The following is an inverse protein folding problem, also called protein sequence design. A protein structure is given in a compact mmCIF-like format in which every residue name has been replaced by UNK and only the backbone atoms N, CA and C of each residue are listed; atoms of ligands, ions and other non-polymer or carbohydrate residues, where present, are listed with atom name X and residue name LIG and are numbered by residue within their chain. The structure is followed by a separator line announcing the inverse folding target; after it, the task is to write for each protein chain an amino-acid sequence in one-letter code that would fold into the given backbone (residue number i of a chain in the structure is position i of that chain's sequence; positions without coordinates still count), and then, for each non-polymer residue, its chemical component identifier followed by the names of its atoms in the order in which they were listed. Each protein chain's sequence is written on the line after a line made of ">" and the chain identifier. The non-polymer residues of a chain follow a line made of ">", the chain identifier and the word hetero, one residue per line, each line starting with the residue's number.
data_IF_278222212406
#
_entry.id   IF_278222212406
#
_cell.length_a   1.000
_cell.length_b   1.000
_cell.length_c   1.000
_cell.angle_alpha   90.00
_cell.angle_beta   90.00
_cell.angle_gamma   90.00
#
_symmetry.space_group_name_H-M   'P 1'
#
loop_
_entity.id
_entity.type
_entity.pdbx_description
1 polymer ?
#
# COMPACT_ATOMS: atom_id res chain seq x y z
N UNK A 1 6.36 15.13 -0.18
CA UNK A 1 5.29 14.35 -0.61
C UNK A 1 5.71 12.43 -1.06
N UNK A 2 6.28 12.48 -2.16
CA UNK A 2 6.88 11.67 -2.76
C UNK A 2 8.11 10.93 -1.86
N UNK A 3 8.38 11.97 -1.17
CA UNK A 3 9.67 10.80 -0.38
C UNK A 3 9.07 10.31 0.62
N UNK A 4 7.70 10.98 1.24
CA UNK A 4 7.19 10.37 2.43
C UNK A 4 6.08 8.82 2.00
N UNK A 5 5.91 8.58 0.87
CA UNK A 5 4.95 7.85 0.01
C UNK A 5 6.22 6.21 -0.18
N UNK A 6 7.32 7.15 -0.95
CA UNK A 6 8.83 6.14 -0.45
C UNK A 6 9.24 5.03 0.22
N UNK A 7 9.26 6.13 1.68
CA UNK A 7 9.78 5.95 3.12
C UNK A 7 8.44 4.98 3.38
N UNK A 8 7.23 5.06 3.23
CA UNK A 8 6.19 4.07 3.73
C UNK A 8 6.03 2.79 2.50
N UNK A 9 6.25 3.02 1.51
CA UNK A 9 6.51 1.85 0.75
C UNK A 9 7.54 0.76 0.95
N UNK A 10 8.67 1.57 1.36
CA UNK A 10 9.99 0.79 1.80
C UNK A 10 9.62 0.01 3.07
N UNK A 11 9.54 0.94 4.06
CA UNK A 11 9.25 0.36 5.31
C UNK A 11 8.36 -0.87 5.98
N UNK A 12 7.29 -0.60 4.31
CA UNK A 12 5.87 -1.49 4.42
C UNK A 12 6.53 -3.17 3.54
N UNK A 13 7.27 -2.46 2.75
CA UNK A 13 8.21 -4.06 2.25
C UNK A 13 9.09 -4.66 3.24
N UNK A 14 9.58 -4.07 4.08
CA UNK A 14 10.78 -4.18 4.91
C UNK A 14 9.78 -5.01 6.40
N UNK A 15 9.03 -4.81 6.74
CA UNK A 15 7.64 -5.19 7.50
C UNK A 15 7.18 -6.35 6.81
N UNK A 16 6.73 -6.61 5.80
CA UNK A 16 6.04 -8.25 5.31
C UNK A 16 7.54 -8.85 4.92
N UNK A 17 8.71 -8.38 4.42
CA UNK A 17 9.54 -9.40 4.21
C UNK A 17 10.12 -10.00 6.08
N UNK A 18 10.23 -9.38 6.87
CA UNK A 18 10.08 -9.90 8.09
C UNK A 18 9.07 -11.04 8.63
N UNK A 19 8.19 -10.51 8.17
CA UNK A 19 6.71 -11.40 8.64
C UNK A 19 6.41 -12.22 7.78
N UNK A 20 7.07 -12.25 6.61
CA UNK A 20 7.39 -13.13 5.57
C UNK A 20 8.54 -14.73 6.13
N UNK A 21 9.39 -13.89 6.75
CA UNK A 21 10.68 -14.79 7.22
C UNK A 21 9.97 -14.85 8.66
N UNK A 22 8.92 -14.63 9.58
CA UNK A 22 8.45 -15.05 10.51
C UNK A 22 7.58 -16.75 9.95
N UNK A 23 6.80 -16.27 9.22
CA UNK A 23 5.91 -17.25 8.61
C UNK A 23 6.65 -18.55 7.71
N UNK A 24 8.10 -18.57 7.07
CA UNK A 24 8.46 -19.29 6.76
C UNK A 24 9.16 -19.98 7.62
N UNK A 25 9.63 -19.52 8.74
CA UNK A 25 10.19 -20.69 9.86
C UNK A 25 9.22 -21.35 10.88
N UNK A 26 8.12 -20.45 10.85
CA UNK A 26 6.98 -21.41 11.17
C UNK A 26 6.36 -22.41 10.02
N UNK A 27 6.12 -21.85 8.90
CA UNK A 27 5.70 -23.32 7.76
C UNK A 27 6.64 -24.56 7.45
N UNK A 28 7.90 -24.39 8.18
CA UNK A 28 9.18 -25.16 7.80
C UNK A 28 9.46 -25.64 9.04
N UNK A 29 8.96 -25.34 9.95
CA UNK A 29 8.92 -26.08 11.47
C UNK A 29 10.80 -25.94 11.66
N UNK A 30 11.34 -24.67 11.24
CA UNK A 30 12.75 -24.47 11.73
C UNK A 30 13.00 -23.76 12.50
N UNK A 31 13.44 -24.20 14.16
CA UNK A 31 13.66 -23.83 15.36
C UNK A 31 14.67 -22.50 14.86
N UNK A 32 15.18 -21.69 14.07
CA UNK A 32 15.69 -20.62 13.76
C UNK A 32 15.32 -19.56 15.10
N UNK A 33 16.13 -18.72 15.34
CA UNK A 33 16.65 -17.73 16.19
C UNK A 33 16.37 -16.30 15.54
N UNK A 34 15.98 -15.49 16.25
CA UNK A 34 15.79 -13.79 15.62
C UNK A 34 16.77 -13.59 14.22
N UNK A 35 18.12 -13.58 14.22
CA UNK A 35 19.04 -13.96 13.78
C UNK A 35 18.49 -14.82 12.28
N UNK A 36 18.18 -15.67 12.44
CA UNK A 36 17.29 -16.86 10.87
C UNK A 36 16.46 -15.84 10.53
N UNK A 37 15.58 -14.93 11.28
CA UNK A 37 14.67 -14.19 10.78
C UNK A 37 15.07 -13.08 9.81
N UNK A 38 15.78 -12.52 10.18
CA UNK A 38 16.93 -11.42 9.46
C UNK A 38 17.49 -11.80 8.31
N UNK A 39 18.25 -12.64 8.26
CA UNK A 39 18.87 -13.61 6.73
C UNK A 39 17.52 -13.78 5.76
N UNK A 40 16.60 -14.64 6.19
CA UNK A 40 15.37 -14.83 5.16
C UNK A 40 14.69 -13.37 4.87
N UNK A 41 14.50 -12.35 5.75
CA UNK A 41 14.17 -11.36 5.26
C UNK A 41 15.33 -10.66 4.11
N UNK A 42 15.94 -10.79 4.46
CA UNK A 42 17.47 -9.79 3.42
C UNK A 42 17.14 -10.68 2.23
N UNK A 43 17.37 -11.91 2.50
CA UNK A 43 17.65 -13.08 1.05
C UNK A 43 16.00 -12.38 0.34
N UNK A 44 14.85 -12.89 0.87
CA UNK A 44 13.97 -12.29 0.17
C UNK A 44 13.67 -11.04 -0.42
N UNK A 45 13.52 -9.80 0.25
CA UNK A 45 14.03 -8.92 -0.29
C UNK A 45 15.02 -8.78 -1.29
N UNK A 46 16.13 -9.42 -1.40
CA UNK A 46 17.25 -9.66 -2.50
C UNK A 46 16.51 -9.95 -3.65
N UNK A 47 15.44 -11.55 -3.36
CA UNK A 47 14.90 -12.27 -4.81
C UNK A 47 13.85 -10.81 -5.40
N UNK A 48 13.37 -10.21 -4.57
CA UNK A 48 12.10 -9.32 -5.20
C UNK A 48 13.27 -7.77 -5.86
N UNK A 49 13.97 -7.38 -5.15
CA UNK A 49 14.94 -6.64 -6.10
C UNK A 49 15.24 -7.43 -7.44
N UNK A 50 15.64 -8.43 -7.61
CA UNK A 50 16.33 -8.96 -8.56
C UNK A 50 15.26 -9.14 -9.87
N UNK A 51 14.01 -9.59 -9.09
CA UNK A 51 12.49 -9.89 -9.96
C UNK A 51 12.22 -8.30 -10.67
N UNK A 52 12.25 -7.67 -9.83
CA UNK A 52 12.35 -5.87 -9.99
C UNK A 52 13.25 -5.32 -11.11
N UNK A 53 14.44 -5.93 -11.05
CA UNK A 53 15.48 -5.95 -12.06
C UNK A 53 15.20 -6.54 -13.50
N UNK A 54 15.02 -7.25 -13.04
CA UNK A 54 14.81 -8.62 -14.49
C UNK A 54 13.70 -7.60 -15.43
N UNK A 55 12.73 -7.05 -14.74
CA UNK A 55 11.99 -5.62 -15.75
C UNK A 55 10.30 -6.03 -15.80
N UNK A 56 10.13 -5.19 -15.19
CA UNK A 56 8.40 -4.03 -15.01
C UNK A 56 7.40 -5.56 -15.44
N UNK A 57 7.36 -5.75 -16.81
CA UNK A 57 6.03 -6.31 -17.43
C UNK A 57 6.61 -7.90 -16.63
N UNK A 58 7.66 -8.72 -16.33
CA UNK A 58 7.84 -10.01 -15.86
C UNK A 58 7.12 -9.71 -14.09
N UNK A 59 7.82 -8.81 -13.32
CA UNK A 59 7.40 -8.52 -11.69
C UNK A 59 5.75 -8.28 -11.86
N UNK A 60 5.06 -7.84 -12.90
CA UNK A 60 3.66 -7.41 -12.90
C UNK A 60 2.54 -8.75 -13.23
N UNK A 61 3.34 -9.54 -14.15
CA UNK A 61 2.98 -11.20 -14.29
C UNK A 61 3.06 -11.81 -12.92
N UNK A 62 4.36 -11.81 -12.19
CA UNK A 62 4.30 -12.43 -11.20
C UNK A 62 3.31 -11.95 -9.82
N UNK A 63 3.13 -10.88 -10.01
CA UNK A 63 2.46 -9.69 -8.84
C UNK A 63 0.76 -10.46 -9.31
N UNK A 64 0.35 -10.86 -10.34
CA UNK A 64 -0.83 -11.19 -10.88
C UNK A 64 -0.96 -13.00 -10.16
N UNK A 65 -0.10 -13.67 -10.25
CA UNK A 65 0.06 -14.82 -9.69
C UNK A 65 -0.26 -14.59 -8.13
N UNK A 66 0.79 -13.76 -7.42
CA UNK A 66 0.35 -13.97 -6.42
C UNK A 66 -1.19 -13.36 -5.75
N UNK A 67 -1.37 -12.41 -6.48
CA UNK A 67 -2.89 -12.04 -6.01
C UNK A 67 -3.97 -12.98 -6.69
N UNK A 68 -3.46 -13.83 -7.41
CA UNK A 68 -4.85 -14.88 -7.58
C UNK A 68 -4.32 -15.70 -6.40
N UNK A 69 -3.43 -16.44 -5.86
CA UNK A 69 -3.13 -16.81 -4.90
C UNK A 69 -4.01 -16.39 -3.72
N UNK A 70 -3.82 -15.37 -3.28
CA UNK A 70 -4.27 -14.57 -2.18
C UNK A 70 -5.62 -14.43 -2.26
N UNK A 71 -6.09 -13.88 -3.46
CA UNK A 71 -7.58 -14.02 -3.84
C UNK A 71 -7.92 -16.08 -3.47
N UNK A 72 -7.96 -16.42 -3.99
CA UNK A 72 -8.39 -18.14 -2.98
C UNK A 72 -8.02 -18.02 -1.91
N UNK A 73 -7.10 -17.76 -0.80
CA UNK A 73 -7.55 -16.98 0.47
C UNK A 73 -8.55 -16.86 0.79
N UNK A 74 -9.01 -15.96 0.53
CA UNK A 74 -10.48 -14.79 0.25
C UNK A 74 -11.34 -15.57 0.23
N UNK A 75 -11.47 -16.57 -0.57
CA UNK A 75 -12.60 -17.45 -1.27
C UNK A 75 -12.86 -18.33 -0.12
N UNK A 76 -11.93 -19.07 0.30
CA UNK A 76 -11.92 -20.07 1.01
C UNK A 76 -12.62 -19.57 2.59
N UNK A 77 -12.50 -18.60 3.05
CA UNK A 77 -12.60 -17.38 4.29
C UNK A 77 -14.25 -17.10 3.50
N UNK A 78 -14.77 -16.68 2.73
CA UNK A 78 -16.03 -16.26 2.34
C UNK A 78 -16.57 -17.81 2.12
N UNK A 79 -16.22 -18.96 1.18
CA UNK A 79 -17.09 -20.16 1.25
C UNK A 79 -17.11 -20.82 2.73
N UNK A 80 -16.24 -21.00 3.85
CA UNK A 80 -16.38 -21.57 5.21
C UNK A 80 -17.34 -20.33 6.21
N UNK A 81 -17.42 -19.15 5.60
CA UNK A 81 -18.35 -18.10 5.60
C UNK A 81 -19.81 -18.50 5.43
N UNK A 82 -20.32 -18.67 4.16
CA UNK A 82 -21.59 -19.69 3.60
C UNK A 82 -21.92 -20.96 4.36
N UNK A 83 -20.63 -21.80 4.23
CA UNK A 83 -21.10 -23.11 4.88
C UNK A 83 -21.57 -23.03 6.19
N UNK A 84 -20.89 -22.20 6.77
CA UNK A 84 -21.13 -22.05 8.78
C UNK A 84 -22.63 -21.50 8.73
N UNK A 85 -22.94 -20.49 7.61
CA UNK A 85 -24.43 -20.20 7.55
C UNK A 85 -25.86 -20.77 7.46
N UNK A 86 -25.41 -21.91 6.36
CA UNK A 86 -26.34 -22.54 5.93
C UNK A 86 -26.69 -24.10 6.77
N UNK A 87 -25.60 -23.97 8.05
CA UNK A 87 -25.55 -25.01 9.23
C UNK A 87 -26.57 -24.29 10.21
N UNK A 88 -26.67 -23.28 10.29
CA UNK A 88 -27.62 -22.90 11.33
C UNK A 88 -26.74 -22.12 12.61
N UNK A 89 -25.04 -22.55 12.02
CA UNK A 89 -24.45 -22.15 13.28
C UNK A 89 -23.85 -20.79 13.56
N UNK A 90 -24.97 -19.56 12.88
CA UNK A 90 -24.19 -18.11 12.36
C UNK A 90 -25.43 -16.99 13.25
N UNK A 91 -25.21 -16.52 13.84
CA UNK A 91 -26.12 -15.30 14.58
C UNK A 91 -26.14 -14.43 13.59
N UNK A 92 -26.82 -14.07 13.01
CA UNK A 92 -27.24 -12.77 11.83
C UNK A 92 -27.35 -11.60 13.08
N UNK A 93 -27.69 -11.75 14.06
CA UNK A 93 -28.23 -10.79 14.91
C UNK A 93 -26.75 -9.56 15.08
N UNK A 94 -25.75 -10.17 14.63
CA UNK A 94 -24.30 -10.20 15.56
C UNK A 94 -23.80 -9.02 14.12
N UNK A 95 -23.83 -9.06 12.89
CA UNK A 95 -24.02 -8.21 11.86
C UNK A 95 -24.91 -6.82 11.98
N UNK A 96 -26.05 -7.25 12.89
CA UNK A 96 -26.55 -5.54 12.43
C UNK A 96 -27.55 -4.68 13.99
N UNK A 97 -26.26 -5.86 14.78
CA UNK A 97 -25.78 -5.20 16.13
C UNK A 97 -24.36 -4.02 16.08
N UNK A 98 -24.87 -3.11 16.08
CA UNK A 98 -24.15 -2.30 16.41
C UNK A 98 -23.23 -1.73 17.77
N UNK A 99 -22.38 -2.29 17.90
CA UNK A 99 -21.81 -2.76 19.63
C UNK A 99 -20.56 -1.46 19.66
N UNK A 100 -20.81 -0.19 19.89
CA UNK A 100 -20.44 1.07 19.87
C UNK A 100 -19.26 1.20 21.35
N UNK A 101 -18.51 1.32 21.36
CA UNK A 101 -17.38 1.23 22.41
C UNK A 101 -17.95 2.06 23.15
N UNK A 102 -18.85 2.41 24.46
CA UNK A 102 -19.43 3.45 25.46
C UNK A 102 -19.05 4.66 25.45
N UNK A 103 -17.81 4.98 25.20
CA UNK A 103 -17.27 6.31 24.76
C UNK A 103 -17.33 7.10 23.59
N UNK A 104 -17.68 6.40 22.94
CA UNK A 104 -17.43 7.20 21.38
C UNK A 104 -18.68 7.00 20.47
N UNK A 105 -19.59 7.75 20.04
CA UNK A 105 -20.56 8.64 19.69
C UNK A 105 -20.50 7.52 17.90
N UNK A 106 -21.79 6.73 17.83
CA UNK A 106 -21.69 6.28 16.33
C UNK A 106 -21.46 6.56 15.61
N UNK A 107 -21.52 8.76 15.21
CA UNK A 107 -20.68 8.78 14.41
C UNK A 107 -19.54 9.01 14.00
N UNK A 108 -18.71 9.12 14.98
CA UNK A 108 -17.29 9.10 15.54
C UNK A 108 -17.02 8.04 15.11
N UNK A 109 -17.17 6.97 16.04
CA UNK A 109 -16.77 4.91 15.05
C UNK A 109 -17.03 5.07 14.21
N UNK A 110 -17.85 5.16 13.60
CA UNK A 110 -18.29 5.08 11.50
C UNK A 110 -17.54 5.90 11.41
N UNK A 111 -17.05 7.21 11.61
CA UNK A 111 -16.12 7.73 10.86
C UNK A 111 -14.31 7.57 10.93
N UNK A 112 -13.82 6.76 12.05
CA UNK A 112 -12.96 5.75 12.50
C UNK A 112 -12.80 4.59 11.53
N UNK A 113 -13.59 3.66 11.64
CA UNK A 113 -14.32 2.58 10.71
C UNK A 113 -13.89 2.78 9.06
N UNK A 114 -14.52 4.19 8.67
CA UNK A 114 -14.47 4.31 7.90
C UNK A 114 -12.87 5.16 7.03
N UNK A 115 -12.22 5.47 7.83
CA UNK A 115 -10.71 6.30 7.78
C UNK A 115 -9.99 4.77 7.76
N UNK A 116 -10.29 3.55 8.80
CA UNK A 116 -9.40 2.25 8.71
C UNK A 116 -9.79 1.71 7.59
N UNK A 117 -11.06 1.36 7.02
CA UNK A 117 -11.67 0.70 5.44
C UNK A 117 -10.85 1.23 4.53
N UNK A 118 -11.08 2.81 4.12
CA UNK A 118 -10.13 3.48 3.17
C UNK A 118 -8.75 3.08 3.52
N UNK A 119 -8.04 2.82 4.19
CA UNK A 119 -6.63 2.45 4.63
C UNK A 119 -6.53 1.38 4.09
N UNK A 120 -7.26 0.34 4.17
CA UNK A 120 -7.35 -0.85 3.40
C UNK A 120 -7.40 -1.08 1.43
N UNK A 121 -7.77 0.32 1.29
CA UNK A 121 -8.35 0.60 -0.44
C UNK A 121 -7.22 1.51 -1.18
N UNK A 122 -6.36 1.64 0.01
CA UNK A 122 -4.67 2.19 -0.30
C UNK A 122 -4.15 1.77 -1.37
N UNK A 123 -3.40 2.16 -2.65
CA UNK A 123 -2.89 1.54 -3.42
C UNK A 123 -3.23 1.19 -4.90
N UNK A 124 -4.60 1.69 -4.83
CA UNK A 124 -5.46 2.49 -6.57
C UNK A 124 -4.81 2.84 -7.06
N UNK A 125 -4.34 3.88 -6.25
CA UNK A 125 -3.38 5.42 -6.79
C UNK A 125 -2.21 4.70 -7.75
N UNK A 126 -1.22 3.72 -6.90
CA UNK A 126 -0.23 3.75 -8.00
C UNK A 126 0.00 2.76 -9.33
N UNK A 127 -1.62 2.67 -9.55
CA UNK A 127 -1.84 2.06 -10.91
C UNK A 127 -1.98 3.16 -11.88
N UNK A 128 -1.81 4.72 -10.99
CA UNK A 128 -1.47 5.42 -12.40
C UNK A 128 -0.42 5.61 -12.62
N UNK A 129 0.59 5.59 -11.72
CA UNK A 129 2.30 5.49 -12.24
C UNK A 129 2.60 4.31 -13.19
N UNK A 130 1.52 3.01 -13.58
CA UNK A 130 1.24 1.98 -14.89
C UNK A 130 1.05 2.65 -15.94
N UNK A 131 -0.08 3.69 -15.95
CA UNK A 131 -0.90 4.21 -16.86
C UNK A 131 -0.40 4.14 -17.94
N UNK A 132 1.06 4.73 -18.17
CA UNK A 132 1.88 4.69 -19.28
C UNK A 132 2.53 3.45 -20.02
N UNK A 133 2.64 2.32 -19.23
CA UNK A 133 2.31 0.52 -19.74
C UNK A 133 1.16 0.56 -20.58
N UNK A 134 -0.01 1.30 -20.26
CA UNK A 134 -1.32 0.58 -20.62
C UNK A 134 -1.15 0.63 -21.97
N UNK A 135 -1.88 -0.32 -22.39
CA UNK A 135 -2.68 0.11 -24.37
C UNK A 135 -3.71 0.68 -23.91
N UNK A 136 -3.74 1.88 -25.01
CA UNK A 136 -4.83 2.65 -25.16
C UNK A 136 -5.48 3.31 -23.27
N UNK A 137 -4.44 4.25 -22.66
CA UNK A 137 -4.83 4.28 -21.52
C UNK A 137 -5.78 4.84 -21.25
N UNK A 138 -6.25 6.30 -22.39
CA UNK A 138 -7.52 6.97 -22.15
C UNK A 138 -8.74 6.38 -21.75
N UNK A 139 -8.93 5.24 -22.63
CA UNK A 139 -10.44 4.67 -22.30
C UNK A 139 -9.87 2.87 -21.66
N UNK A 140 -8.96 2.37 -21.96
CA UNK A 140 -9.00 1.41 -20.88
C UNK A 140 -8.84 1.42 -19.58
N UNK A 141 -7.69 2.39 -19.21
CA UNK A 141 -7.69 2.33 -17.46
C UNK A 141 -8.74 2.53 -16.62
N UNK A 142 -9.45 3.51 -16.97
CA UNK A 142 -10.42 4.25 -16.03
C UNK A 142 -11.80 3.39 -16.10
N UNK A 143 -11.62 2.30 -17.46
CA UNK A 143 -12.34 1.08 -17.16
C UNK A 143 -12.44 -0.03 -16.32
N UNK A 144 -10.87 -0.32 -16.19
CA UNK A 144 -10.40 -1.38 -15.30
C UNK A 144 -10.41 -0.93 -14.35
N UNK A 145 -9.65 0.11 -13.96
CA UNK A 145 -9.44 1.10 -12.62
C UNK A 145 -10.97 0.69 -11.49
N UNK A 146 -12.08 1.33 -12.10
CA UNK A 146 -13.07 1.08 -11.79
C UNK A 146 -13.66 0.00 -11.44
N UNK A 147 -13.85 -1.16 -12.72
CA UNK A 147 -14.34 -2.53 -12.31
C UNK A 147 -13.40 -3.18 -11.03
N UNK A 148 -12.11 -3.15 -11.41
CA UNK A 148 -10.78 -3.80 -10.12
C UNK A 148 -11.43 -3.31 -8.96
N UNK A 149 -11.72 -2.14 -8.63
CA UNK A 149 -11.98 -1.27 -7.40
C UNK A 149 -13.35 -1.73 -6.98
N UNK A 150 -14.54 -2.04 -7.87
CA UNK A 150 -15.53 -2.56 -7.81
C UNK A 150 -15.65 -4.37 -7.15
N UNK A 151 -15.12 -4.89 -7.52
CA UNK A 151 -14.74 -6.34 -7.34
C UNK A 151 -14.30 -6.39 -6.05
N UNK A 152 -12.96 -5.49 -5.74
CA UNK A 152 -12.24 -5.49 -4.06
C UNK A 152 -13.09 -5.02 -2.90
N UNK A 153 -14.28 -4.23 -3.34
CA UNK A 153 -14.70 -3.58 -2.18
C UNK A 153 -16.41 -4.48 -2.30
N UNK A 154 -16.63 -5.33 -3.08
CA UNK A 154 -17.37 -6.35 -3.11
C UNK A 154 -16.59 -7.48 -2.34
N UNK A 155 -15.71 -8.16 -2.67
CA UNK A 155 -14.76 -9.36 -1.55
C UNK A 155 -14.56 -8.70 -0.31
N UNK A 156 -14.43 -7.44 0.20
CA UNK A 156 -14.17 -6.87 1.16
C UNK A 156 -15.24 -6.88 2.06
N UNK A 157 -16.24 -6.77 1.39
CA UNK A 157 -17.72 -6.63 2.18
C UNK A 157 -18.21 -8.68 2.57
N UNK A 158 -18.17 -9.01 1.33
CA UNK A 158 -18.45 -10.37 1.50
C UNK A 158 -17.35 -11.37 2.67
N UNK A 159 -16.35 -10.86 2.59
CA UNK A 159 -15.49 -11.59 4.07
C UNK A 159 -16.00 -10.72 5.36
N UNK A 160 -15.89 -9.52 5.27
CA UNK A 160 -16.43 -8.70 6.55
C UNK A 160 -17.36 -9.55 7.07
N UNK A 161 -18.80 -9.54 6.10
CA UNK A 161 -19.85 -10.51 6.64
C UNK A 161 -19.59 -12.15 7.18
N UNK A 162 -18.78 -12.40 6.50
CA UNK A 162 -17.91 -13.95 6.89
C UNK A 162 -17.71 -14.06 8.41
N UNK A 163 -16.71 -12.87 8.54
CA UNK A 163 -15.94 -12.70 9.79
C UNK A 163 -16.49 -12.72 10.79
N UNK A 164 -17.58 -11.81 10.45
CA UNK A 164 -18.44 -11.22 11.44
C UNK A 164 -19.52 -12.06 12.33
N UNK A 165 -19.78 -12.98 11.12
CA UNK A 165 -21.03 -14.05 11.52
C UNK A 165 -20.57 -15.30 12.13
N UNK A 166 -18.97 -15.63 12.11
CA UNK A 166 -19.06 -16.89 12.97
C UNK A 166 -17.88 -16.55 13.82
N UNK A 167 -17.02 -15.76 14.49
CA UNK A 167 -16.62 -15.19 15.29
C UNK A 167 -16.70 -13.78 16.16
N UNK A 168 -17.07 -13.69 17.18
CA UNK A 168 -17.44 -12.61 18.23
C UNK A 168 -16.22 -11.33 17.94
N UNK A 169 -16.70 -10.11 17.44
CA UNK A 169 -15.92 -9.37 17.33
C UNK A 169 -14.53 -8.57 18.07
N UNK A 170 -14.95 -8.86 19.59
CA UNK A 170 -14.43 -8.71 20.20
C UNK A 170 -12.84 -9.78 20.10
N UNK A 171 -13.12 -10.92 19.99
CA UNK A 171 -12.16 -11.64 19.60
C UNK A 171 -11.89 -11.57 18.46
N UNK A 172 -11.93 -10.92 17.56
CA UNK A 172 -11.45 -10.87 15.97
C UNK A 172 -10.52 -8.92 16.20
N UNK A 173 -10.97 -8.62 16.74
CA UNK A 173 -10.29 -6.95 17.41
C UNK A 173 -9.36 -7.74 18.46
N UNK A 174 -8.80 -8.66 19.42
CA UNK A 174 -7.66 -9.27 20.03
C UNK A 174 -6.66 -9.94 19.53
N UNK A 175 -7.44 -10.34 17.86
CA UNK A 175 -6.26 -11.41 17.21
C UNK A 175 -5.59 -10.73 16.16
N UNK A 176 -4.00 -11.35 16.31
CA UNK A 176 -3.06 -10.48 15.35
C UNK A 176 -3.41 -11.20 13.88
N UNK A 177 -4.42 -12.52 13.71
CA UNK A 177 -4.49 -13.18 12.67
C UNK A 177 -5.78 -13.50 12.82
N UNK A 178 -7.22 -12.38 12.48
CA UNK A 178 -8.47 -12.60 12.57
C UNK A 178 -8.82 -13.75 11.50
N UNK A 179 -8.38 -13.66 10.07
CA UNK A 179 -8.68 -14.21 8.94
C UNK A 179 -8.85 -15.93 9.50
N UNK A 180 -7.61 -16.56 9.88
CA UNK A 180 -7.23 -17.84 10.83
C UNK A 180 -8.04 -18.44 11.36
N UNK A 181 -8.39 -17.47 12.01
CA UNK A 181 -9.55 -17.14 13.05
C UNK A 181 -10.89 -17.68 12.97
N UNK A 182 -11.37 -16.92 12.05
CA UNK A 182 -12.71 -17.38 11.34
C UNK A 182 -12.90 -18.93 10.61
N UNK A 183 -11.41 -19.14 10.05
CA UNK A 183 -11.42 -20.49 8.94
C UNK A 183 -11.48 -21.31 10.43
N UNK A 184 -10.38 -21.65 11.40
CA UNK A 184 -10.85 -22.10 12.86
C UNK A 184 -11.89 -22.82 13.10
N UNK A 185 -12.49 -21.45 13.39
CA UNK A 185 -13.95 -21.63 13.99
C UNK A 185 -15.13 -22.16 12.71
N UNK A 186 -14.89 -21.74 12.03
CA UNK A 186 -15.92 -22.35 10.81
C UNK A 186 -15.62 -23.78 9.91
N UNK A 187 -14.41 -23.90 10.07
CA UNK A 187 -14.47 -25.23 9.41
C UNK A 187 -12.89 -26.31 10.01
N UNK A 188 -13.06 -26.54 11.37
CA UNK A 188 -11.98 -27.26 12.05
C UNK A 188 -11.52 -28.22 11.56
N UNK A 189 -11.94 -29.13 10.65
CA UNK A 189 -11.22 -29.97 10.03
C UNK A 189 -10.23 -30.17 8.56
N UNK A 190 -10.23 -28.38 8.15
CA UNK A 190 -9.56 -28.05 7.15
C UNK A 190 -8.30 -28.59 8.27
N UNK A 191 -6.85 -28.33 7.71
CA UNK A 191 -5.16 -28.76 7.83
C UNK A 191 -5.11 -26.95 7.45
N UNK A 192 -5.29 -25.85 8.05
CA UNK A 192 -5.22 -24.79 7.79
C UNK A 192 -4.13 -24.44 8.37
N UNK A 193 -3.42 -24.84 9.33
CA UNK A 193 -2.46 -24.63 10.67
C UNK A 193 -1.17 -24.65 9.56
N UNK A 194 -1.06 -25.74 8.56
CA UNK A 194 0.00 -26.38 7.45
C UNK A 194 -0.17 -25.29 6.17
N UNK A 195 -1.56 -24.92 5.88
CA UNK A 195 -1.78 -24.16 4.03
C UNK A 195 -1.66 -22.54 4.58
N UNK A 196 -2.30 -22.15 5.55
CA UNK A 196 -2.13 -20.43 5.94
C UNK A 196 -0.52 -19.54 6.67
N UNK A 197 0.41 -20.09 6.83
CA UNK A 197 2.12 -20.05 6.66
C UNK A 197 2.13 -19.52 5.20
N UNK A 198 1.63 -20.57 4.44
CA UNK A 198 2.82 -20.18 2.82
C UNK A 198 1.48 -19.16 1.91
N UNK A 199 -0.01 -18.99 2.37
CA UNK A 199 -1.14 -18.52 2.00
C UNK A 199 -0.54 -16.79 2.93
N UNK A 200 -0.07 -16.77 3.95
CA UNK A 200 -0.16 -15.68 4.46
C UNK A 200 1.62 -15.18 3.94
N UNK A 201 2.62 -16.01 3.55
CA UNK A 201 3.84 -15.77 2.80
C UNK A 201 3.11 -15.18 1.07
N UNK A 202 2.74 -15.95 0.62
CA UNK A 202 2.10 -15.09 -0.80
C UNK A 202 1.65 -14.04 -0.27
N UNK A 203 0.68 -13.49 0.23
CA UNK A 203 0.11 -12.25 0.59
C UNK A 203 1.11 -11.08 0.77
N UNK A 204 1.79 -11.36 1.62
CA UNK A 204 3.01 -10.94 2.48
C UNK A 204 4.07 -10.75 0.90
N UNK A 205 4.73 -11.47 0.06
CA UNK A 205 5.16 -10.68 -0.87
C UNK A 205 4.58 -10.48 -1.87
N UNK A 206 3.27 -10.50 -2.04
CA UNK A 206 2.47 -9.49 -3.10
C UNK A 206 2.72 -7.88 -2.84
N UNK A 207 2.33 -7.83 -1.67
CA UNK A 207 2.57 -6.14 -1.17
C UNK A 207 3.54 -5.76 -0.83
N UNK A 208 4.64 -6.38 -0.65
CA UNK A 208 6.25 -6.37 -0.58
C UNK A 208 6.69 -6.27 -2.20
N UNK A 209 6.47 -6.90 -3.25
CA UNK A 209 6.55 -6.52 -4.78
C UNK A 209 6.26 -5.22 -5.30
N UNK A 210 4.71 -4.74 -4.89
CA UNK A 210 4.41 -3.65 -5.47
C UNK A 210 4.86 -2.82 -4.98
N UNK A 211 5.09 -2.65 -3.47
CA UNK A 211 5.49 -1.38 -2.71
C UNK A 211 7.00 -1.01 -3.29
N UNK A 212 7.82 -2.29 -3.85
CA UNK A 212 9.12 -2.03 -4.19
C UNK A 212 9.18 -1.13 -5.98
N UNK A 213 7.81 -2.17 -6.41
CA UNK A 213 8.20 -1.88 -7.95
C UNK A 213 7.35 -0.09 -7.60
N UNK A 214 6.59 0.39 -7.24
CA UNK A 214 6.18 1.41 -7.06
C UNK A 214 7.25 2.58 -6.55
N UNK A 215 8.07 2.02 -5.47
CA UNK A 215 9.00 3.05 -4.76
C UNK A 215 10.07 3.34 -6.25
N UNK A 216 10.27 2.39 -6.45
CA UNK A 216 11.37 2.67 -7.83
C UNK A 216 10.74 3.82 -9.20
N UNK A 217 9.81 3.42 -9.17
CA UNK A 217 9.22 4.58 -10.08
C UNK A 217 9.20 5.63 -9.57
N UNK A 218 8.57 6.06 -8.67
CA UNK A 218 8.36 7.29 -7.69
C UNK A 218 9.89 7.62 -8.03
N UNK A 219 11.02 7.15 -7.50
CA UNK A 219 12.22 7.63 -7.57
C UNK A 219 12.95 8.05 -9.33
N UNK A 220 12.00 7.44 -10.02
CA UNK A 220 12.78 7.12 -11.67
C UNK A 220 11.89 8.77 -11.84
N UNK A 221 10.73 8.95 -11.60
CA UNK A 221 10.30 10.19 -12.10
C UNK A 221 10.77 11.47 -11.01
N UNK A 222 11.08 11.34 -9.75
CA UNK A 222 12.30 12.11 -9.54
C UNK A 222 13.02 12.55 -9.87
N UNK A 223 13.91 11.84 -10.06
CA UNK A 223 15.58 11.83 -10.98
C UNK A 223 14.85 12.25 -12.11
N UNK A 224 14.01 12.08 -13.05
CA UNK A 224 13.75 13.15 -14.05
C UNK A 224 13.23 14.56 -13.95
N UNK A 225 12.89 14.69 -13.05
CA UNK A 225 12.54 16.05 -12.57
C UNK A 225 13.47 16.87 -11.91
N UNK A 226 14.78 16.42 -11.59
CA UNK A 226 16.35 16.84 -11.23
C UNK A 226 15.61 17.27 -9.86
N UNK A 227 15.05 16.51 -8.95
CA UNK A 227 14.58 16.57 -7.53
C UNK A 227 15.36 15.57 -7.29
N UNK A 228 16.22 14.56 -7.41
CA UNK A 228 17.08 13.91 -6.85
C UNK A 228 18.50 13.51 -7.89
N UNK A 229 19.35 13.41 -7.69
CA UNK A 229 20.76 13.26 -8.35
C UNK A 229 20.59 12.36 -9.78
N UNK A 230 20.83 12.70 -10.75
CA UNK A 230 20.09 12.02 -11.90
C UNK A 230 21.23 10.25 -12.34
N UNK A 231 21.99 10.53 -11.34
CA UNK A 231 22.27 9.05 -11.42
C UNK A 231 21.53 8.18 -10.48
N UNK A 232 20.44 8.45 -10.00
CA UNK A 232 19.41 7.72 -9.36
C UNK A 232 18.44 7.14 -10.33
N UNK A 233 18.42 8.21 -11.39
CA UNK A 233 17.19 7.93 -12.66
C UNK A 233 18.23 6.77 -13.96
N UNK A 234 19.29 6.34 -14.02
CA UNK A 234 20.27 5.62 -14.79
C UNK A 234 19.41 4.25 -15.05
N UNK A 235 18.63 3.96 -15.85
CA UNK A 235 18.21 2.84 -16.47
C UNK A 235 18.89 2.18 -17.27
N UNK A 236 18.77 0.81 -17.46
CA UNK A 236 19.44 -0.25 -18.17
C UNK A 236 19.15 -0.11 -19.41
N UNK A 237 19.97 0.28 -20.33
CA UNK A 237 20.40 0.18 -21.88
C UNK A 237 19.06 -1.26 -22.64
N UNK A 238 18.65 -1.89 -21.91
CA UNK A 238 17.82 -2.94 -22.67
C UNK A 238 16.66 -3.27 -22.08
N UNK A 239 16.39 -2.65 -20.69
CA UNK A 239 15.12 -3.22 -20.23
C UNK A 239 14.15 -2.19 -19.48
N UNK A 240 15.12 -1.05 -19.63
CA UNK A 240 14.32 0.57 -19.48
C UNK A 240 14.07 0.52 -17.53
N UNK A 241 14.63 -0.76 -17.12
CA UNK A 241 14.26 -0.76 -15.16
C UNK A 241 15.62 0.04 -14.47
N UNK A 242 15.19 0.99 -14.09
CA UNK A 242 15.99 1.84 -12.93
C UNK A 242 16.44 1.11 -11.97
N UNK A 243 17.83 0.53 -12.46
CA UNK A 243 18.38 -0.18 -11.47
C UNK A 243 19.43 0.44 -10.28
N UNK A 244 19.85 1.60 -10.60
CA UNK A 244 20.48 2.71 -9.40
C UNK A 244 19.46 3.07 -8.55
N UNK A 245 17.98 3.44 -8.61
CA UNK A 245 16.92 3.45 -7.84
C UNK A 245 16.86 2.30 -7.31
N UNK A 246 16.26 1.16 -7.93
CA UNK A 246 16.25 -0.54 -7.39
C UNK A 246 17.25 -0.73 -6.08
N UNK A 247 18.70 -0.39 -6.76
CA UNK A 247 19.55 -0.93 -5.50
C UNK A 247 19.76 -0.05 -4.21
N UNK A 248 19.47 1.51 -4.55
CA UNK A 248 18.95 2.26 -3.20
C UNK A 248 17.95 2.36 -2.65
N UNK A 249 16.42 2.20 -3.08
CA UNK A 249 15.36 1.58 -1.90
C UNK A 249 15.69 0.51 -1.31
N UNK A 250 16.68 -1.10 -1.79
CA UNK A 250 16.50 -2.17 -1.46
C UNK A 250 17.53 -1.96 -0.31
N UNK A 251 18.68 -1.01 -0.32
CA UNK A 251 19.87 -0.54 0.26
C UNK A 251 19.28 0.17 1.76
N UNK A 252 18.38 1.22 1.09
CA UNK A 252 17.34 1.82 2.56
C UNK A 252 16.41 0.46 3.33
N UNK A 253 15.81 -0.35 2.44
CA UNK A 253 15.21 -1.42 3.09
C UNK A 253 16.03 -1.79 3.88
N UNK A 254 17.08 -2.70 3.45
CA UNK A 254 17.86 -3.39 4.33
C UNK A 254 18.23 -2.84 5.75
N UNK A 255 18.77 -1.31 5.47
CA UNK A 255 19.03 -0.78 6.89
C UNK A 255 17.58 -0.68 7.84
N UNK A 256 16.02 -0.33 7.21
CA UNK A 256 15.51 -0.76 8.28
C UNK A 256 15.09 -2.11 8.70
N UNK A 257 14.99 -2.66 7.76
CA UNK A 257 15.02 -4.55 8.20
C UNK A 257 15.95 -4.81 9.39
N UNK A 258 17.31 -4.46 9.24
CA UNK A 258 18.58 -4.25 10.19
C UNK A 258 17.97 -3.42 11.42
N UNK A 259 17.27 -2.32 11.25
CA UNK A 259 17.22 -1.03 12.54
C UNK A 259 16.09 -1.51 13.35
N UNK A 260 15.26 -2.13 12.33
CA UNK A 260 13.48 -2.54 12.97
C UNK A 260 13.80 -3.41 13.82
N UNK A 261 14.31 -4.76 13.25
CA UNK A 261 14.74 -6.23 14.24
C UNK A 261 15.79 -5.75 15.40
N UNK A 262 16.38 -4.74 15.31
CA UNK A 262 17.49 -4.77 16.09
C UNK A 262 17.00 -3.72 17.67
N UNK A 263 16.20 -2.41 17.41
CA UNK A 263 16.29 -1.22 17.76
C UNK A 263 14.60 -0.58 17.86
N UNK A 264 13.61 -1.08 17.11
CA UNK A 264 12.59 -0.91 17.23
C UNK A 264 11.03 -1.22 17.49
N UNK A 265 10.34 -1.58 17.62
CA UNK A 265 8.90 -2.12 18.17
C UNK A 265 7.79 -1.84 17.04
N UNK A 266 7.40 -3.21 16.43
CA UNK A 266 6.07 -3.38 15.69
C UNK A 266 4.98 -1.73 15.63
N UNK A 267 4.86 -1.39 16.85
CA UNK A 267 4.23 -0.34 16.82
C UNK A 267 4.77 0.99 16.10
N UNK A 268 6.01 1.25 16.04
CA UNK A 268 6.63 2.15 15.17
C UNK A 268 6.88 2.36 13.21
N UNK A 269 6.10 0.79 13.04
CA UNK A 269 6.18 0.41 11.58
C UNK A 269 4.86 0.60 11.16
N UNK A 270 3.68 0.13 12.42
CA UNK A 270 2.24 0.63 12.41
C UNK A 270 2.00 2.10 12.28
N UNK A 271 2.83 2.82 13.33
CA UNK A 271 2.27 4.24 12.86
C UNK A 271 2.90 5.00 12.03
N UNK A 272 4.59 4.76 11.37
CA UNK A 272 4.74 5.03 9.76
C UNK A 272 3.93 4.55 8.63
N UNK A 273 3.27 3.72 8.66
CA UNK A 273 2.00 2.98 7.61
C UNK A 273 0.94 4.52 7.49
N UNK A 274 0.27 4.01 9.01
CA UNK A 274 -0.47 4.76 9.19
C UNK A 274 -0.81 6.94 9.09
N UNK A 275 0.63 7.33 9.13
CA UNK A 275 1.19 8.78 9.00
C UNK A 275 1.06 9.07 7.44
N UNK A 276 1.40 7.30 6.69
CA UNK A 276 2.16 7.68 4.95
C UNK A 276 0.31 7.81 4.27
N UNK A 277 -0.80 7.29 4.93
CA UNK A 277 -2.04 6.88 4.99
C UNK A 277 -2.63 8.68 4.55
N UNK A 278 -2.35 9.46 5.86
CA UNK A 278 -2.55 10.65 6.16
C UNK A 278 -2.42 11.54 5.26
N UNK A 279 -0.66 11.11 4.97
CA UNK A 279 0.01 11.98 3.42
C UNK A 279 -0.71 12.16 2.20
N UNK A 280 -1.46 10.44 1.96
CA UNK A 280 -1.60 10.36 0.48
C UNK A 280 -3.19 10.99 0.42
N UNK A 281 -3.98 11.08 1.64
CA UNK A 281 -4.84 11.18 1.92
C UNK A 281 -4.87 13.42 1.81
N UNK A 282 -4.18 13.81 2.38
CA UNK A 282 -3.82 14.86 2.45
C UNK A 282 -3.69 15.54 0.59
N UNK A 283 -2.80 14.34 0.27
CA UNK A 283 -2.43 14.65 -1.92
C UNK A 283 -3.83 14.15 -2.43
N UNK A 284 -4.90 13.45 -1.83
CA UNK A 284 -6.19 13.21 -2.69
C UNK A 284 -6.75 14.56 -2.86
N UNK A 285 -6.70 14.92 -1.39
CA UNK A 285 -7.30 16.67 -1.23
C UNK A 285 -6.83 17.43 -2.14
N UNK A 286 -5.32 17.74 -2.28
CA UNK A 286 -5.03 18.73 -4.11
C UNK A 286 -5.12 18.22 -4.71
N UNK A 287 -5.23 16.96 -5.71
CA UNK A 287 -5.38 16.50 -6.45
C UNK A 287 -7.02 16.57 -7.03
N UNK A 288 -7.96 16.43 -5.72
CA UNK A 288 -9.08 17.55 -6.31
C UNK A 288 -9.28 18.30 -6.45
N UNK A 289 -8.65 19.18 -5.66
CA UNK A 289 -8.81 20.75 -5.71
C UNK A 289 -8.27 21.14 -6.79
N UNK A 290 -7.32 20.15 -7.47
CA UNK A 290 -6.71 20.71 -8.61
C UNK A 290 -7.11 20.24 -9.97
N UNK A 291 -7.69 19.19 -10.08
CA UNK A 291 -8.77 18.59 -10.78
C UNK A 291 -10.02 19.37 -11.39
N UNK A 292 -10.48 20.43 -9.99
CA UNK A 292 -11.31 21.43 -10.18
C UNK A 292 -11.08 22.94 -10.46
N UNK A 293 -9.97 23.00 -10.43
CA UNK A 293 -9.13 24.34 -10.88
C UNK A 293 -8.41 23.98 -12.57
N UNK A 294 -8.08 22.54 -12.45
CA UNK A 294 -8.10 22.37 -14.34
C UNK A 294 -9.13 22.36 -15.30
N UNK A 295 -10.57 21.79 -14.44
CA UNK A 295 -11.63 21.87 -15.30
C UNK A 295 -11.60 23.19 -15.98
N UNK A 296 -11.62 24.36 -15.19
CA UNK A 296 -11.82 25.64 -15.48
C UNK A 296 -10.86 26.20 -16.43
N UNK A 297 -10.06 25.48 -16.89
CA UNK A 297 -8.77 25.65 -18.51
C UNK A 297 -9.63 25.05 -19.56
N UNK A 298 -9.45 25.40 -20.99
CA UNK A 298 -9.61 24.47 -21.74
C UNK A 298 -8.12 23.65 -22.26
N UNK A 299 -8.85 22.36 -22.45
CA UNK A 299 -7.35 21.57 -22.80
C UNK A 299 -7.89 20.58 -24.17
N UNK A 300 -7.43 21.02 -24.93
CA UNK A 300 -7.64 20.23 -26.25
C UNK A 300 -6.84 18.59 -26.61
N UNK A 301 -6.80 17.86 -25.71
CA UNK A 301 -6.98 16.70 -26.18
C UNK A 301 -8.33 15.82 -25.29
N UNK A 302 -7.92 14.45 -25.52
CA UNK A 302 -8.49 13.38 -25.15
C UNK A 302 -8.74 13.31 -23.95
N UNK A 303 -9.95 13.31 -22.88
CA UNK A 303 -9.18 12.82 -21.60
C UNK A 303 -11.11 12.18 -20.80
N UNK A 304 -10.37 11.68 -19.85
CA UNK A 304 -11.66 11.41 -19.15
C UNK A 304 -12.34 12.42 -18.70
N UNK A 305 -13.32 12.67 -18.57
CA UNK A 305 -14.01 13.46 -18.01
C UNK A 305 -15.30 12.67 -16.89
N UNK A 306 -14.56 13.02 -15.18
CA UNK A 306 -15.62 12.68 -14.59
C UNK A 306 -16.59 13.26 -14.48
N UNK A 307 -17.68 12.78 -13.29
CA UNK A 307 -18.87 13.42 -13.31
C UNK A 307 -18.49 14.91 -12.45
N UNK A 308 -19.16 15.98 -12.67
CA UNK A 308 -18.97 17.45 -11.77
C UNK A 308 -18.66 17.22 -10.40
N UNK A 309 -19.68 16.67 -9.56
CA UNK A 309 -19.69 16.19 -8.27
C UNK A 309 -18.35 15.64 -7.51
N UNK A 310 -17.58 14.22 -8.06
CA UNK A 310 -17.01 13.76 -7.46
C UNK A 310 -16.01 14.65 -6.94
N UNK A 311 -15.13 15.52 -7.58
CA UNK A 311 -14.04 16.04 -6.95
C UNK A 311 -14.04 16.73 -5.84
N UNK A 312 -15.26 17.62 -5.69
CA UNK A 312 -15.89 18.32 -4.74
C UNK A 312 -15.97 17.39 -3.36
N UNK A 313 -16.86 16.44 -3.62
CA UNK A 313 -17.08 15.27 -2.33
C UNK A 313 -16.10 14.57 -2.05
N UNK A 314 -14.84 14.31 -3.11
CA UNK A 314 -13.98 13.92 -3.21
C UNK A 314 -12.66 14.61 -2.27
N UNK A 315 -12.59 15.81 -2.64
CA UNK A 315 -12.22 17.15 -1.26
C UNK A 315 -12.61 16.71 -0.70
N UNK A 316 -13.87 16.99 0.04
CA UNK A 316 -14.32 17.02 1.16
C UNK A 316 -13.86 16.40 2.20
N UNK A 317 -14.65 14.78 1.57
CA UNK A 317 -14.05 13.64 2.25
C UNK A 317 -12.49 13.18 2.80
N UNK A 318 -11.57 13.31 1.93
CA UNK A 318 -10.22 13.17 2.18
C UNK A 318 -10.04 14.58 2.99
N UNK A 319 -10.36 15.98 3.19
CA UNK A 319 -10.30 16.67 3.85
C UNK A 319 -10.88 15.94 4.98
N UNK A 320 -11.64 15.61 5.37
CA UNK A 320 -12.14 15.11 6.53
C UNK A 320 -11.79 13.95 7.06
N UNK A 321 -11.39 13.23 6.66
CA UNK A 321 -10.59 12.17 7.07
C UNK A 321 -8.90 12.49 7.34
N UNK A 322 -8.41 13.32 6.86
CA UNK A 322 -7.15 13.83 7.20
C UNK A 322 -7.55 14.56 8.48
N UNK A 323 -8.43 15.15 9.37
CA UNK A 323 -8.77 15.43 10.46
C UNK A 323 -8.30 14.95 11.91
N UNK A 324 -8.08 15.70 12.55
CA UNK A 324 -7.85 15.24 14.05
C UNK A 324 -8.25 14.18 15.13
N UNK A 325 -9.66 14.44 14.47
CA UNK A 325 -10.83 12.61 14.95
C UNK A 325 -10.43 11.69 14.51
N UNK A 326 -9.87 11.66 13.35
CA UNK A 326 -9.62 9.99 12.26
C UNK A 326 -8.52 9.49 12.13
N UNK A 327 -7.23 10.32 12.77
CA UNK A 327 -5.80 9.48 12.63
C UNK A 327 -5.59 10.19 14.16
N UNK A 328 -4.20 9.09 13.94
CA UNK A 328 -3.59 8.82 15.48
C UNK A 328 -2.72 10.77 15.82
N UNK A 329 -2.52 11.30 17.02
CA UNK A 329 -2.03 12.29 17.59
C UNK A 329 -0.42 11.78 16.91
N UNK A 330 0.49 11.01 17.23
CA UNK A 330 1.71 10.35 16.59
C UNK A 330 1.97 10.41 15.08
N UNK A 331 0.76 10.43 14.51
CA UNK A 331 1.34 10.08 12.84
C UNK A 331 0.80 11.58 12.50
N UNK A 332 0.51 12.85 12.90
CA UNK A 332 0.79 14.06 12.71
C UNK A 332 2.35 14.41 13.23
N UNK A 333 2.81 14.06 14.30
CA UNK A 333 4.20 14.45 14.48
C UNK A 333 5.12 13.74 13.56
N UNK A 334 5.38 12.10 13.03
CA UNK A 334 5.91 11.73 12.34
C UNK A 334 5.87 12.50 10.90
N UNK A 335 4.27 12.70 10.50
CA UNK A 335 3.92 13.10 9.28
C UNK A 335 4.72 14.90 9.00
N UNK A 336 4.71 15.55 9.99
CA UNK A 336 5.82 16.55 10.55
C UNK A 336 7.36 16.66 10.21
N UNK A 337 7.83 15.40 10.71
CA UNK A 337 9.29 15.01 10.33
C UNK A 337 9.57 14.80 9.01
N UNK A 338 8.60 13.69 8.01
CA UNK A 338 8.93 13.37 7.36
C UNK A 338 8.73 14.37 6.31
N UNK A 339 7.87 15.43 6.67
CA UNK A 339 7.69 16.53 5.57
C UNK A 339 9.35 17.32 5.58
N UNK A 340 9.16 17.71 6.84
CA UNK A 340 10.52 18.02 6.97
C UNK A 340 11.97 17.52 6.55
N UNK A 341 12.08 16.22 6.80
CA UNK A 341 13.25 15.62 5.60
C UNK A 341 13.40 16.10 4.10
N UNK A 342 12.03 15.74 3.98
CA UNK A 342 12.02 15.86 2.36
C UNK A 342 12.03 17.54 2.30
N UNK A 343 11.92 18.83 3.15
CA UNK A 343 12.35 19.88 2.58
C UNK A 343 13.98 20.34 2.67
N UNK A 344 14.72 19.57 3.48
CA UNK A 344 15.59 19.68 3.92
C UNK A 344 16.04 19.05 3.21
N UNK A 345 16.11 17.75 2.08
CA UNK A 345 16.26 17.01 1.21
C UNK A 345 16.40 18.17 0.44
N UNK A 346 15.37 18.31 -0.55
CA UNK A 346 15.38 19.22 -1.19
C UNK A 346 15.93 20.60 -1.31
N UNK A 347 16.15 21.12 -0.26
CA UNK A 347 16.98 22.31 -0.44
C UNK A 347 18.35 21.78 -0.08
N UNK A 348 18.85 20.46 0.25
CA UNK A 348 20.24 20.21 -0.33
C UNK A 348 20.80 20.00 -1.78
N UNK A 349 19.54 19.16 -1.90
CA UNK A 349 19.64 18.75 -3.30
C UNK A 349 19.51 20.23 -4.37
N UNK A 350 19.01 21.59 -4.04
CA UNK A 350 18.80 22.58 -4.48
C UNK A 350 20.01 23.02 -4.38
N UNK A 351 20.49 23.60 -3.12
CA UNK A 351 21.79 23.79 -3.01
C UNK A 351 22.73 23.07 -3.77
N UNK A 352 23.02 21.84 -3.84
CA UNK A 352 24.05 20.70 -4.44
C UNK A 352 24.47 21.37 -6.06
N UNK A 353 22.82 21.30 -6.35
CA UNK A 353 22.37 21.34 -8.11
C UNK A 353 22.65 23.32 -8.35
N UNK A 354 22.65 23.83 -7.10
CA UNK A 354 23.23 25.40 -7.73
C UNK A 354 24.32 25.63 -7.61
N UNK A 355 25.43 24.97 -6.73
CA UNK A 355 26.22 24.47 -6.62
C UNK A 355 27.18 24.30 -7.50
N UNK A 356 27.02 22.69 -7.67
CA UNK A 356 27.86 21.57 -8.64
C UNK A 356 27.71 22.43 -10.05
N UNK A 357 26.33 22.99 -11.04
CA UNK A 357 25.60 22.94 -12.11
C UNK A 357 25.37 24.22 -12.73
N UNK A 358 25.17 25.28 -11.56
CA UNK A 358 24.78 26.62 -12.60
C UNK A 358 23.80 27.00 -13.63
N UNK A 359 22.15 25.74 -13.12
CA UNK A 359 21.20 25.94 -14.49
C UNK A 359 20.10 26.45 -13.60
N UNK A 360 19.22 27.02 -13.81
CA UNK A 360 18.15 27.49 -13.42
C UNK A 360 17.18 26.11 -13.45
N UNK A 361 16.94 25.45 -12.25
CA UNK A 361 16.11 24.21 -12.13
C UNK A 361 14.70 25.17 -12.72
N UNK A 362 14.41 25.68 -14.08
CA UNK A 362 12.71 26.04 -13.77
C UNK A 362 11.86 24.65 -14.24
N UNK A 363 10.51 24.24 -13.36
CA UNK A 363 9.92 23.13 -13.77
C UNK A 363 9.38 23.25 -15.16
N UNK A 364 10.02 22.49 -16.02
CA UNK A 364 9.85 22.02 -17.41
C UNK A 364 8.66 21.86 -17.79
N UNK A 365 7.99 22.10 -18.62
CA UNK A 365 7.03 21.76 -19.11
C UNK A 365 6.37 20.38 -19.59
N UNK A 366 5.36 19.53 -19.56
CA UNK A 366 5.43 18.22 -20.16
C UNK A 366 5.86 18.03 -21.17
N UNK A 367 5.14 19.17 -22.05
CA UNK A 367 5.55 19.50 -23.44
C UNK A 367 6.80 18.94 -23.75
N UNK A 368 7.92 19.59 -23.42
CA UNK A 368 9.54 19.83 -23.60
C UNK A 368 10.16 18.66 -23.33
N UNK A 369 9.03 16.85 -22.85
CA UNK A 369 9.70 15.93 -23.35
C UNK A 369 9.29 15.00 -24.63
N UNK A 370 8.44 15.67 -25.90
CA UNK A 370 8.04 15.01 -26.55
C UNK A 370 9.39 15.22 -27.95
N UNK A 371 10.15 14.66 -27.70
CA UNK A 371 11.22 14.40 -28.90
C UNK A 371 11.37 13.16 -29.81
#
# INVERSE_FOLDING_TARGET
>A
MTFAVLSSGITSASTASKFLAENFIVGFNLGWDQGGVTWIALIFMAILALINLRGVSESLKFNVVLTLIELTGLLIVIFIGFWAMSQGNVDFSRVMVFETSEDKGVFLSLTAATSLAFFAMVGFEDSVNMAEETKDPVKIFPKVMLTGLSITAVVYVLVSIAAVSIVPVGTLSESQTPLLEVVRAGAPNLPMDVIYPFLSMFAVANTALINMLMASRLLYGMAHQDVLPRSLGKVLPNRRSPWSAIIFTTLIAFALIITVTNFMGTDTVAALGGTTALLLLCVFTIVNIAVIVLRRRPIDREHFRAPKILPYLGAITCAFLVGPWAQDPIEYQIAGVLIGLGIVLWAATWVWNRAVRAQRTRIRHPEDLGG
#
